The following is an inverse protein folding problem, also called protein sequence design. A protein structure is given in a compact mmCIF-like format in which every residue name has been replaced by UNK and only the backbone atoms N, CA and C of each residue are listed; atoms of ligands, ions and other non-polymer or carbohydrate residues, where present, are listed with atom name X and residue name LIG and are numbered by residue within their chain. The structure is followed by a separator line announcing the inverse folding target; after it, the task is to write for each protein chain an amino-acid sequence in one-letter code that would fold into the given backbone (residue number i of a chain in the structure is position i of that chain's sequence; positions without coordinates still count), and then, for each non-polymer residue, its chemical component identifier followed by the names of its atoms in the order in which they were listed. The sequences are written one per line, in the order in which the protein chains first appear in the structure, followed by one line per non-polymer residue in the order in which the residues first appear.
data_IF_435346005369
#
_entry.id   IF_435346005369
#
_cell.length_a   1.000
_cell.length_b   1.000
_cell.length_c   1.000
_cell.angle_alpha   90.00
_cell.angle_beta   90.00
_cell.angle_gamma   90.00
#
_symmetry.space_group_name_H-M   'P 1'
#
loop_
_entity.id
_entity.type
_entity.pdbx_description
1 polymer ?
#
# COMPACT_ATOMS: atom_id res chain seq x y z
N UNK A 1 -10.08 -14.76 14.27
CA UNK A 1 -9.09 -13.70 14.13
C UNK A 1 -8.72 -14.05 12.96
N UNK A 2 -8.71 -15.31 11.95
CA UNK A 2 -7.84 -15.64 11.22
C UNK A 2 -8.75 -14.89 9.97
N UNK A 3 -10.31 -15.11 9.93
CA UNK A 3 -10.79 -14.54 8.63
C UNK A 3 -10.57 -12.98 8.70
N UNK A 4 -10.53 -11.92 9.34
CA UNK A 4 -10.20 -10.53 9.61
C UNK A 4 -8.60 -10.60 9.27
N UNK A 5 -7.69 -11.22 9.53
CA UNK A 5 -6.55 -10.85 8.90
C UNK A 5 -6.52 -11.37 7.62
N UNK A 6 -7.13 -12.75 7.22
CA UNK A 6 -7.05 -12.84 5.65
C UNK A 6 -7.64 -11.76 4.66
N UNK A 7 -9.10 -10.75 5.11
CA UNK A 7 -9.68 -10.07 4.92
C UNK A 7 -8.78 -9.00 4.47
N UNK A 8 -8.25 -8.44 5.38
CA UNK A 8 -7.36 -7.17 5.62
C UNK A 8 -6.36 -7.66 5.06
N UNK A 9 -5.51 -8.50 4.58
CA UNK A 9 -4.41 -9.04 3.54
C UNK A 9 -5.02 -8.82 2.56
N UNK A 10 -6.22 -9.45 2.04
CA UNK A 10 -6.42 -9.21 0.42
C UNK A 10 -6.34 -8.34 0.05
N UNK A 11 -7.47 -7.36 1.16
CA UNK A 11 -7.70 -5.84 0.66
C UNK A 11 -5.98 -5.01 0.46
N UNK A 12 -5.33 -5.15 1.09
CA UNK A 12 -3.71 -4.89 0.59
C UNK A 12 -3.56 -5.45 -0.41
N UNK A 13 -3.39 -6.70 -0.91
CA UNK A 13 -3.20 -7.03 -2.56
C UNK A 13 -3.47 -6.68 -3.15
N UNK A 14 -4.54 -6.42 -3.47
CA UNK A 14 -6.11 -5.90 -4.21
C UNK A 14 -5.18 -4.51 -4.32
N UNK A 15 -5.28 -3.23 -3.32
CA UNK A 15 -4.67 -2.42 -3.73
C UNK A 15 -3.13 -1.60 -4.23
N UNK A 16 -2.27 -3.00 -3.70
CA UNK A 16 -0.50 -3.32 -4.51
C UNK A 16 -0.85 -3.79 -5.87
N UNK A 17 -2.06 -4.02 -6.28
CA UNK A 17 -2.36 -4.22 -7.76
C UNK A 17 -2.36 -2.89 -8.85
N UNK A 18 -3.11 -1.97 -7.83
CA UNK A 18 -2.75 -0.21 -8.19
C UNK A 18 -1.36 0.13 -7.96
N UNK A 19 -0.78 0.28 -6.58
CA UNK A 19 0.01 1.13 -6.33
C UNK A 19 1.84 0.62 -7.00
N UNK A 20 2.07 -0.94 -7.35
CA UNK A 20 2.64 -1.37 -7.59
C UNK A 20 3.34 -1.14 -9.44
N UNK A 21 2.60 -1.08 -10.18
CA UNK A 21 2.17 -0.26 -11.63
C UNK A 21 2.49 0.99 -11.48
N UNK A 22 2.12 2.57 -10.25
CA UNK A 22 1.88 3.50 -10.16
C UNK A 22 3.56 3.50 -9.76
N UNK A 23 3.80 3.08 -8.67
CA UNK A 23 5.39 3.10 -8.43
C UNK A 23 6.40 2.97 -9.65
N UNK A 24 6.16 2.01 -10.23
CA UNK A 24 7.38 1.74 -11.72
C UNK A 24 7.33 3.37 -12.46
N UNK A 25 5.81 3.25 -12.57
CA UNK A 25 5.88 4.72 -13.57
C UNK A 25 6.16 5.71 -12.96
N UNK A 26 6.19 6.43 -11.92
CA UNK A 26 6.65 7.15 -11.30
C UNK A 26 8.32 7.29 -11.33
N UNK A 27 9.28 6.25 -10.74
CA UNK A 27 10.47 5.92 -11.04
C UNK A 27 10.54 6.24 -12.38
N UNK A 28 9.77 5.75 -13.35
CA UNK A 28 11.03 6.01 -14.82
C UNK A 28 10.34 7.00 -15.65
N UNK A 29 9.33 7.66 -15.05
CA UNK A 29 8.86 9.16 -15.38
C UNK A 29 9.68 10.23 -14.42
N UNK A 30 10.51 9.94 -13.66
CA UNK A 30 11.29 11.21 -12.97
C UNK A 30 11.65 12.42 -13.39
N UNK A 31 11.68 11.90 -14.77
CA UNK A 31 12.10 13.83 -15.93
C UNK A 31 11.29 14.43 -15.42
N UNK A 32 10.03 14.78 -14.71
CA UNK A 32 9.23 15.74 -14.12
C UNK A 32 9.63 16.58 -13.35
N UNK A 33 9.18 17.68 -13.13
CA UNK A 33 9.16 18.78 -11.85
C UNK A 33 9.76 17.40 -10.77
N UNK A 34 11.20 17.93 -10.06
CA UNK A 34 12.24 17.04 -9.02
C UNK A 34 11.11 16.75 -8.22
N UNK A 35 10.33 17.64 -7.83
CA UNK A 35 10.04 17.78 -6.41
C UNK A 35 8.58 16.74 -5.90
N UNK A 36 7.63 16.53 -7.28
CA UNK A 36 6.69 15.62 -7.00
C UNK A 36 6.95 13.88 -7.33
N UNK A 37 8.16 13.63 -8.34
CA UNK A 37 8.30 12.05 -8.28
C UNK A 37 9.25 11.74 -7.12
N UNK A 38 10.00 12.38 -6.54
CA UNK A 38 10.85 12.19 -5.32
C UNK A 38 10.12 11.87 -4.13
N UNK A 39 8.64 12.99 -3.99
CA UNK A 39 8.43 13.22 -3.10
C UNK A 39 6.85 11.89 -3.14
N UNK A 40 6.50 11.25 -3.61
CA UNK A 40 5.51 9.92 -4.13
C UNK A 40 6.05 8.82 -3.61
N UNK A 41 7.73 8.46 -3.97
CA UNK A 41 8.08 7.42 -4.64
C UNK A 41 8.21 6.61 -3.01
N UNK A 42 8.49 7.80 -1.63
CA UNK A 42 8.73 6.57 -0.63
C UNK A 42 7.35 6.50 -0.01
N UNK A 43 6.50 7.26 -0.01
CA UNK A 43 4.86 7.09 -0.06
C UNK A 43 4.54 5.56 -0.71
N UNK A 44 4.59 5.69 -2.53
CA UNK A 44 4.13 4.25 -2.84
C UNK A 44 5.10 3.15 -2.37
N UNK A 45 6.18 3.38 -2.06
CA UNK A 45 7.12 2.31 -1.93
C UNK A 45 6.95 1.76 -0.50
N UNK A 46 6.12 2.54 0.52
CA UNK A 46 6.11 2.28 1.57
C UNK A 46 4.08 1.58 1.98
N UNK A 47 3.67 1.38 1.17
CA UNK A 47 2.26 0.58 0.45
C UNK A 47 2.89 -0.76 -0.09
N UNK A 48 3.48 -0.84 -0.92
CA UNK A 48 4.54 -1.84 -1.51
C UNK A 48 4.99 -2.64 -0.85
N UNK A 49 5.91 -2.35 0.49
CA UNK A 49 6.22 -3.07 1.45
C UNK A 49 4.97 -3.82 2.39
N UNK A 50 3.83 -3.44 2.51
CA UNK A 50 2.93 -3.84 2.97
C UNK A 50 2.24 -5.21 2.61
N UNK A 51 2.72 -5.65 1.19
CA UNK A 51 2.73 -6.29 0.50
C UNK A 51 3.26 -7.67 1.29
N UNK A 52 4.23 -7.95 1.50
CA UNK A 52 5.10 -8.71 2.92
C UNK A 52 4.54 -9.25 4.05
N UNK A 53 3.76 -7.82 4.49
CA UNK A 53 2.93 -8.73 6.33
C UNK A 53 1.96 -8.60 5.61
N UNK A 54 1.49 -8.60 4.56
CA UNK A 54 0.08 -9.34 3.98
C UNK A 54 0.41 -10.79 3.46
N UNK A 55 0.90 -10.78 2.65
CA UNK A 55 1.33 -12.45 2.89
C UNK A 55 1.74 -13.58 3.25
N UNK A 56 2.42 -12.79 4.48
CA UNK A 56 2.66 -13.57 5.90
C UNK A 56 1.41 -14.51 6.64
N UNK A 57 0.39 -13.55 6.24
CA UNK A 57 -1.07 -13.33 6.94
C UNK A 57 -1.64 -15.08 6.52
N UNK A 58 -1.35 -15.46 5.21
CA UNK A 58 -1.89 -16.83 4.81
C UNK A 58 -0.91 -18.23 5.07
N UNK A 59 0.29 -17.64 5.91
CA UNK A 59 0.81 -18.98 6.16
C UNK A 59 0.59 -18.91 7.83
N UNK A 60 0.29 -20.69 7.67
CA UNK A 60 -0.57 -20.99 8.97
C UNK A 60 -0.07 -20.57 10.21
N UNK A 61 1.67 -20.22 10.45
CA UNK A 61 1.85 -19.85 11.72
C UNK A 61 1.52 -18.53 12.04
N UNK A 62 1.14 -17.62 11.06
CA UNK A 62 0.81 -16.43 11.47
C UNK A 62 -0.76 -16.18 11.36
N UNK A 63 -1.73 -16.83 10.58
CA UNK A 63 -2.43 -16.74 9.82
C UNK A 63 -3.83 -16.28 11.52
N UNK A 64 -3.67 -16.24 12.69
CA UNK A 64 -4.17 -15.87 13.92
C UNK A 64 -3.08 -14.49 14.53
N UNK A 65 -2.00 -14.32 14.21
CA UNK A 65 -1.28 -13.53 14.69
C UNK A 65 -2.02 -11.90 15.19
N UNK A 66 -2.36 -11.51 16.12
CA UNK A 66 -2.97 -10.03 16.74
C UNK A 66 -1.79 -8.82 15.79
N UNK A 67 -0.58 -9.51 16.20
CA UNK A 67 0.37 -8.29 15.66
C UNK A 67 0.60 -8.16 14.23
N UNK A 68 0.32 -8.79 13.59
CA UNK A 68 0.04 -8.81 11.70
C UNK A 68 -1.62 -8.41 11.54
N UNK A 69 -2.29 -8.46 12.56
CA UNK A 69 -3.96 -7.70 12.38
C UNK A 69 -3.74 -6.17 12.51
N UNK A 70 -2.74 -6.05 13.28
CA UNK A 70 -2.67 -4.37 13.90
C UNK A 70 -1.49 -3.81 12.62
N UNK A 71 -0.45 -4.14 12.48
CA UNK A 71 0.44 -4.00 11.05
C UNK A 71 -0.76 -4.00 9.86
N UNK A 72 -1.08 -4.60 9.47
CA UNK A 72 -1.93 -4.48 8.48
C UNK A 72 -3.21 -3.40 8.41
N UNK A 73 -3.62 -3.72 9.61
CA UNK A 73 -4.85 -2.37 9.84
C UNK A 73 -4.58 -1.45 9.48
N UNK A 74 -3.52 -1.05 10.23
CA UNK A 74 -3.10 -0.03 10.23
C UNK A 74 -2.11 0.66 8.94
N UNK A 75 -1.59 -0.43 7.78
CA UNK A 75 -1.19 -0.22 6.69
C UNK A 75 -2.70 0.32 5.68
N UNK A 76 -3.47 -0.58 5.93
CA UNK A 76 -4.95 -0.30 5.14
C UNK A 76 -5.27 1.10 5.29
N UNK A 77 -5.50 1.27 6.29
CA UNK A 77 -5.80 2.81 6.85
C UNK A 77 -4.55 3.85 5.89
N UNK A 78 -3.62 3.97 6.01
CA UNK A 78 -2.61 4.51 5.71
C UNK A 78 -2.76 4.07 3.82
N UNK A 79 -3.10 3.06 3.13
CA UNK A 79 -3.05 3.13 1.92
C UNK A 79 -4.68 3.64 1.49
N UNK A 80 -5.93 3.52 2.11
CA UNK A 80 -6.90 4.37 2.01
C UNK A 80 -6.36 5.74 1.50
N UNK A 81 -5.81 6.31 2.87
CA UNK A 81 -5.32 7.72 3.01
C UNK A 81 -5.08 8.17 1.59
N UNK A 82 -3.90 7.54 1.23
CA UNK A 82 -2.98 7.78 0.02
C UNK A 82 -3.50 8.12 -0.87
N UNK A 83 -4.71 7.06 -1.43
CA UNK A 83 -5.53 6.64 -2.47
C UNK A 83 -6.73 7.61 -2.54
N UNK A 84 -6.74 7.98 -0.99
CA UNK A 84 -7.95 8.94 -1.34
C UNK A 84 -7.63 10.61 -1.65
N UNK A 85 -5.89 10.58 -1.27
CA UNK A 85 -5.29 11.79 -1.42
C UNK A 85 -5.24 11.97 -2.96
N UNK A 86 -4.94 11.10 -3.77
CA UNK A 86 -4.59 11.00 -5.52
C UNK A 86 -5.85 11.04 -5.74
N UNK A 87 -7.01 10.65 -5.42
CA UNK A 87 -7.89 10.71 -6.39
C UNK A 87 -8.87 12.15 -6.31
N UNK A 88 -8.92 12.81 -4.77
CA UNK A 88 -9.27 14.23 -4.47
C UNK A 88 -8.45 15.31 -4.82
N UNK A 89 -7.02 15.09 -4.43
CA UNK A 89 -6.45 16.39 -4.98
C UNK A 89 -6.27 16.67 -6.60
N UNK A 90 -6.95 17.91 -6.86
CA UNK A 90 -7.40 18.52 -8.27
C UNK A 90 -5.67 18.77 -8.77
N UNK A 91 -5.56 17.83 -10.00
CA UNK A 91 -4.68 18.06 -10.77
C UNK A 91 -4.46 19.65 -10.67
N UNK A 92 -3.83 20.51 -10.83
CA UNK A 92 -3.17 21.90 -10.95
C UNK A 92 -2.49 21.66 -12.46
N UNK A 93 -3.43 22.16 -13.47
CA UNK A 93 -2.88 22.50 -14.88
C UNK A 93 -1.85 23.36 -15.10
#
# INVERSE_FOLDING_TARGET
MKVANRVVSILIITMNLYFFPYTIIIIKNIEGPIEYGYSIIPITISINILLITAVLTFKHRFSESLLLLVINGLGLIWVLFVLWLLLTVPLMD
#
